data_IF_350882764185
#
_entry.id   IF_350882764185
#
_cell.length_a   1.000
_cell.length_b   1.000
_cell.length_c   1.000
_cell.angle_alpha   90.00
_cell.angle_beta   90.00
_cell.angle_gamma   90.00
#
_symmetry.space_group_name_H-M   'P 1'
#
loop_
_entity.id
_entity.type
_entity.pdbx_description
1 polymer ?
#
# COMPACT_ATOMS: atom_id res chain seq x y z
N UNK A 1 -16.12 -5.08 8.53
CA UNK A 1 -14.85 -4.74 8.88
C UNK A 1 -14.21 -6.07 9.58
N UNK A 2 -14.02 -7.43 8.79
CA UNK A 2 -13.34 -8.26 9.34
C UNK A 2 -12.14 -8.44 8.36
N UNK A 3 -12.56 -8.24 7.03
CA UNK A 3 -11.49 -8.61 6.05
C UNK A 3 -10.03 -7.41 6.22
N UNK A 4 -10.64 -6.38 6.80
CA UNK A 4 -9.67 -5.38 6.93
C UNK A 4 -8.49 -5.36 8.48
N UNK A 5 -9.81 -6.05 8.98
CA UNK A 5 -9.00 -6.71 10.48
C UNK A 5 -7.66 -7.31 10.69
N UNK A 6 -8.07 -8.26 9.86
CA UNK A 6 -6.97 -9.34 9.34
C UNK A 6 -6.05 -9.02 8.03
N UNK A 7 -6.12 -8.12 7.16
CA UNK A 7 -5.00 -6.99 6.73
C UNK A 7 -3.99 -6.60 7.48
N UNK A 8 -4.56 -5.63 8.67
CA UNK A 8 -3.82 -5.51 9.24
C UNK A 8 -3.37 -6.45 10.41
N UNK A 9 -3.70 -7.58 10.43
CA UNK A 9 -2.47 -8.75 11.28
C UNK A 9 -1.42 -9.15 10.50
N UNK A 10 -1.84 -8.98 9.26
CA UNK A 10 -0.94 -9.43 8.00
C UNK A 10 0.39 -8.44 7.85
N UNK A 11 -0.36 -7.04 7.81
CA UNK A 11 0.24 -6.27 7.82
C UNK A 11 1.54 -6.00 8.26
N UNK A 12 1.38 -5.76 9.73
CA UNK A 12 1.74 -6.09 11.04
C UNK A 12 3.24 -7.43 10.88
N UNK A 13 2.40 -8.48 10.29
CA UNK A 13 3.42 -9.66 10.32
C UNK A 13 4.99 -9.07 9.33
N UNK A 14 4.34 -9.06 8.24
CA UNK A 14 5.23 -8.42 6.87
C UNK A 14 6.35 -7.25 7.21
N UNK A 15 5.50 -6.16 8.23
CA UNK A 15 6.44 -5.73 8.64
C UNK A 15 7.42 -6.03 9.67
N UNK A 16 7.01 -6.92 10.72
CA UNK A 16 8.25 -7.65 11.69
C UNK A 16 8.60 -8.67 10.50
N UNK A 17 8.41 -8.87 9.80
CA UNK A 17 9.44 -10.22 8.87
C UNK A 17 10.29 -8.77 8.16
N UNK A 18 9.73 -7.94 7.71
CA UNK A 18 11.01 -6.91 7.12
C UNK A 18 12.12 -6.03 8.26
N UNK A 19 11.16 -5.80 9.42
CA UNK A 19 12.48 -5.45 10.58
C UNK A 19 13.18 -6.48 10.75
N UNK A 20 13.25 -8.11 10.83
CA UNK A 20 14.24 -9.21 10.98
C UNK A 20 15.28 -8.76 10.02
N UNK A 21 14.43 -8.59 8.85
CA UNK A 21 15.43 -9.02 7.60
C UNK A 21 16.42 -7.67 7.63
N UNK A 22 16.08 -6.33 7.45
CA UNK A 22 16.71 -5.13 7.81
C UNK A 22 17.81 -5.08 8.72
N UNK A 23 17.74 -5.68 10.25
CA UNK A 23 18.89 -6.01 10.94
C UNK A 23 20.36 -6.78 10.21
N UNK A 24 19.40 -7.56 9.34
CA UNK A 24 20.83 -7.95 8.59
C UNK A 24 21.35 -7.49 7.48
N UNK A 25 20.69 -7.23 6.58
CA UNK A 25 21.06 -6.20 5.24
C UNK A 25 19.53 -5.39 4.99
N UNK A 26 19.83 -4.10 4.93
CA UNK A 26 18.58 -2.85 4.83
C UNK A 26 18.40 -3.11 3.49
N UNK A 27 19.22 -3.31 2.13
CA UNK A 27 19.12 -3.60 0.77
C UNK A 27 18.38 -5.00 0.16
N UNK A 28 18.58 -6.10 0.98
CA UNK A 28 18.16 -7.07 0.96
C UNK A 28 16.44 -6.97 1.85
N UNK A 29 16.17 -6.59 2.65
CA UNK A 29 15.12 -6.32 2.96
C UNK A 29 13.94 -5.39 1.95
N UNK A 30 14.85 -4.41 1.75
CA UNK A 30 13.80 -3.64 0.29
C UNK A 30 13.72 -4.55 -0.96
N UNK A 31 14.59 -4.85 -1.38
CA UNK A 31 14.63 -6.00 -2.59
C UNK A 31 13.33 -7.47 -2.51
N UNK A 32 13.35 -8.00 -0.94
CA UNK A 32 12.44 -8.67 -0.44
C UNK A 32 10.77 -8.05 -0.60
N UNK A 33 10.90 -6.62 -0.26
CA UNK A 33 9.56 -6.26 -0.30
C UNK A 33 9.05 -5.83 -1.67
N UNK A 34 10.19 -5.63 -2.81
CA UNK A 34 9.57 -5.19 -4.17
C UNK A 34 8.84 -6.86 -4.72
N UNK A 35 10.06 -7.65 -4.27
CA UNK A 35 9.15 -8.77 -4.52
C UNK A 35 7.92 -9.30 -4.36
N UNK A 36 7.63 -8.95 -3.07
CA UNK A 36 6.86 -9.53 -2.67
C UNK A 36 5.49 -8.67 -3.63
N UNK A 37 5.62 -7.04 -3.63
CA UNK A 37 4.57 -6.41 -4.62
C UNK A 37 4.27 -6.84 -6.11
N UNK A 38 5.56 -7.27 -6.68
CA UNK A 38 5.61 -8.09 -8.03
C UNK A 38 4.57 -9.84 -7.42
N UNK A 39 4.93 -10.25 -6.83
CA UNK A 39 4.32 -11.54 -6.68
C UNK A 39 2.84 -11.46 -6.03
N UNK A 40 2.39 -10.18 -5.72
CA UNK A 40 0.80 -10.13 -5.41
C UNK A 40 0.31 -9.78 -6.87
N UNK A 41 0.75 -8.87 -7.56
CA UNK A 41 0.39 -8.58 -9.49
C UNK A 41 0.04 -9.81 -9.99
N UNK A 42 0.69 -11.20 -9.43
CA UNK A 42 -0.05 -11.95 -10.70
C UNK A 42 -1.34 -12.87 -9.88
N UNK A 43 -1.89 -12.12 -8.49
CA UNK A 43 -3.32 -12.60 -8.37
C UNK A 43 -4.35 -12.34 -9.14
N UNK A 44 -5.18 -13.32 -10.09
CA UNK A 44 -5.96 -13.25 -10.93
C UNK A 44 -6.79 -12.14 -10.77
N UNK A 45 -7.35 -12.55 -9.37
CA UNK A 45 -8.63 -11.51 -8.89
C UNK A 45 -8.42 -9.90 -8.76
N UNK A 46 -8.67 -9.05 -9.50
CA UNK A 46 -8.69 -7.82 -8.96
C UNK A 46 -8.95 -7.21 -7.88
N UNK A 47 -10.15 -7.31 -7.50
CA UNK A 47 -10.16 -6.83 -5.82
C UNK A 47 -9.55 -7.21 -4.87
N UNK A 48 -9.46 -8.77 -4.36
CA UNK A 48 -8.27 -8.95 -3.84
C UNK A 48 -6.90 -8.23 -3.78
N UNK A 49 -6.54 -8.63 -5.14
CA UNK A 49 -5.03 -7.79 -5.62
C UNK A 49 -4.97 -6.95 -5.05
N UNK A 50 -5.95 -5.73 -5.70
CA UNK A 50 -5.49 -4.11 -4.72
C UNK A 50 -5.72 -4.36 -3.45
N UNK A 51 -6.56 -5.10 -2.38
CA UNK A 51 -6.34 -5.33 -0.99
C UNK A 51 -5.08 -5.34 -0.19
N UNK A 52 -4.35 -6.40 -1.50
CA UNK A 52 -2.92 -6.76 -0.99
C UNK A 52 -2.23 -5.71 -1.68
N UNK A 53 -1.86 -5.59 -2.70
CA UNK A 53 -1.02 -4.24 -2.98
C UNK A 53 -1.17 -3.07 -1.99
N UNK A 54 -2.33 -2.66 -1.96
CA UNK A 54 -2.48 -1.76 -0.68
C UNK A 54 -1.91 -1.80 0.56
N UNK A 55 -1.93 -3.27 1.05
CA UNK A 55 -1.35 -3.65 2.47
C UNK A 55 0.73 -3.74 1.98
N UNK A 56 0.82 -4.29 1.13
CA UNK A 56 2.69 -4.16 0.91
C UNK A 56 2.59 -2.67 0.72
N UNK A 57 1.98 -1.90 -0.12
CA UNK A 57 2.25 -0.22 -0.14
C UNK A 57 2.54 0.17 1.25
N UNK A 58 1.57 0.27 2.36
CA UNK A 58 1.15 0.44 3.20
C UNK A 58 2.52 0.04 4.38
N UNK A 59 3.26 -1.27 4.38
CA UNK A 59 4.66 -1.65 4.88
C UNK A 59 5.39 -1.16 4.44
N UNK A 60 5.57 -0.51 2.95
CA UNK A 60 6.89 -0.21 2.05
C UNK A 60 6.81 1.32 3.04
N UNK A 61 5.30 2.19 2.66
CA UNK A 61 5.58 3.70 3.11
C UNK A 61 6.22 3.35 4.86
N UNK A 62 5.87 2.43 5.79
CA UNK A 62 6.15 2.08 7.14
C UNK A 62 7.72 2.04 7.00
N UNK A 63 8.19 1.69 6.02
CA UNK A 63 9.58 1.22 6.04
C UNK A 63 10.73 2.08 5.75
N UNK A 64 10.72 2.77 4.33
CA UNK A 64 11.08 4.22 4.87
C UNK A 64 10.70 5.59 5.25
N UNK A 65 12.52 6.01 5.75
CA UNK A 65 11.88 6.78 7.07
C UNK A 65 11.82 8.59 6.23
N UNK A 66 11.63 8.30 4.62
CA UNK A 66 11.59 9.56 4.26
C UNK A 66 11.17 9.38 2.77
N UNK A 67 11.35 10.36 2.03
CA UNK A 67 10.39 9.84 0.72
C UNK A 67 10.58 10.05 -0.64
N UNK A 68 10.91 8.50 -0.54
CA UNK A 68 11.78 7.56 -1.76
C UNK A 68 10.91 7.61 -2.69
N UNK A 69 11.48 8.13 -3.83
CA UNK A 69 10.96 8.06 -4.73
C UNK A 69 10.24 6.87 -5.68
N UNK A 70 10.57 6.03 -4.98
CA UNK A 70 10.01 4.71 -5.56
C UNK A 70 8.68 4.36 -4.51
N UNK A 71 8.67 5.12 -3.20
CA UNK A 71 7.93 5.41 -2.34
C UNK A 71 6.10 5.71 -3.26
N UNK A 72 6.94 7.08 -3.50
CA UNK A 72 5.84 7.90 -4.65
C UNK A 72 5.14 6.77 -5.53
N UNK A 73 6.28 6.04 -6.22
CA UNK A 73 5.74 5.46 -7.54
C UNK A 73 4.60 4.45 -6.93
N UNK A 74 5.01 3.95 -5.80
CA UNK A 74 4.15 2.66 -5.39
C UNK A 74 2.51 3.07 -5.09
N UNK A 75 2.68 4.35 -4.22
CA UNK A 75 1.48 5.21 -3.91
C UNK A 75 0.55 5.40 -5.26
N UNK A 76 1.20 5.98 -6.06
CA UNK A 76 0.63 6.57 -7.34
C UNK A 76 0.10 5.41 -8.31
N UNK A 77 0.85 4.02 -8.25
CA UNK A 77 0.53 3.05 -8.84
C UNK A 77 -1.03 2.33 -8.45
N UNK A 78 -1.00 1.91 -7.05
CA UNK A 78 -2.28 1.73 -6.15
C UNK A 78 -3.34 2.76 -6.27
N UNK A 79 -3.09 4.08 -6.18
CA UNK A 79 -4.02 4.83 -6.76
C UNK A 79 -4.97 4.74 -8.34
N UNK A 80 -3.99 4.82 -8.62
CA UNK A 80 -4.12 4.59 -10.02
C UNK A 80 -5.01 3.20 -10.65
N UNK A 81 -4.26 1.87 -10.24
CA UNK A 81 -4.79 0.91 -10.46
C UNK A 81 -6.45 0.72 -9.58
N UNK A 82 -6.74 1.64 -8.51
CA UNK A 82 -7.82 1.26 -7.99
C UNK A 82 -9.28 1.98 -8.50
N UNK A 83 -8.64 2.74 -9.81
CA UNK A 83 -9.51 3.60 -10.66
C UNK A 83 -10.13 2.48 -11.97
N UNK A 84 -9.61 0.99 -11.61
CA UNK A 84 -10.59 -0.18 -12.20
C UNK A 84 -11.41 -0.66 -11.68
N UNK A 85 -11.42 -0.39 -10.69
CA UNK A 85 -12.91 -0.66 -9.82
C UNK A 85 -14.10 -0.42 -10.00
N UNK A 86 -14.63 -0.12 -11.10
CA UNK A 86 -16.02 0.63 -11.32
C UNK A 86 -17.42 0.31 -10.84
N UNK A 87 -17.37 -0.94 -9.73
CA UNK A 87 -18.22 -1.40 -8.85
C UNK A 87 -18.41 -0.24 -7.79
N UNK A 88 -19.47 0.05 -7.76
CA UNK A 88 -19.94 0.96 -6.97
C UNK A 88 -19.68 0.84 -5.32
N UNK A 89 -20.16 -0.07 -5.00
CA UNK A 89 -20.08 -0.56 -3.56
C UNK A 89 -18.69 -0.76 -2.94
N UNK A 90 -18.16 -1.73 -4.24
CA UNK A 90 -16.69 -2.93 -3.55
C UNK A 90 -15.42 -1.57 -3.90
N UNK A 91 -15.98 -0.75 -5.14
CA UNK A 91 -14.54 0.16 -5.24
C UNK A 91 -14.83 0.95 -4.35
N UNK A 92 -16.23 1.92 -3.51
CA UNK A 92 -16.42 2.39 -1.78
C UNK A 92 -15.36 2.10 -1.73
N UNK A 93 -15.63 0.90 -0.72
CA UNK A 93 -14.79 -0.02 0.20
C UNK A 93 -13.24 0.07 0.21
N UNK A 94 -13.06 0.27 -1.12
CA UNK A 94 -11.53 -0.42 -1.03
C UNK A 94 -11.00 1.26 -1.58
N UNK A 95 -11.65 2.29 -1.72
CA UNK A 95 -10.74 3.36 -1.45
C UNK A 95 -10.83 3.64 -0.04
N UNK A 96 -12.13 3.44 0.67
CA UNK A 96 -12.50 3.83 1.73
C UNK A 96 -10.99 2.96 2.69
N UNK A 97 -10.60 1.60 2.53
CA UNK A 97 -9.15 1.15 2.70
C UNK A 97 -7.76 1.85 2.60
N UNK A 98 -7.99 2.37 1.38
CA UNK A 98 -6.79 3.03 0.55
C UNK A 98 -6.23 4.38 1.75
N UNK A 99 -7.93 5.20 1.97
CA UNK A 99 -7.74 6.12 2.52
C UNK A 99 -7.17 6.16 4.02
N UNK A 100 -7.84 5.24 4.56
CA UNK A 100 -7.47 4.89 5.74
C UNK A 100 -5.63 4.51 5.92
N UNK A 101 -5.15 3.57 5.02
CA UNK A 101 -3.38 3.61 4.63
C UNK A 101 -2.85 5.31 4.59
N UNK A 102 -3.30 6.00 3.39
CA UNK A 102 -2.76 6.76 3.67
C UNK A 102 -2.41 8.28 4.41
N UNK A 103 -3.94 7.94 5.73
CA UNK A 103 -4.01 8.70 6.67
C UNK A 103 -2.78 8.69 7.33
N UNK A 104 -1.91 7.71 7.53
CA UNK A 104 -0.62 7.56 8.78
C UNK A 104 0.22 7.88 7.88
N UNK A 105 0.36 8.07 6.84
CA UNK A 105 1.47 8.56 5.93
C UNK A 105 1.20 10.74 5.44
N UNK A 106 0.10 10.94 5.35
CA UNK A 106 -0.37 12.44 5.07
C UNK A 106 0.58 13.53 5.55
N UNK A 107 0.91 13.48 7.07
CA UNK A 107 1.91 14.56 7.49
C UNK A 107 2.78 14.78 7.13
N UNK A 108 3.10 14.03 6.07
CA UNK A 108 4.53 13.71 5.85
C UNK A 108 4.56 13.81 3.64
N UNK A 109 3.32 13.64 3.31
CA UNK A 109 3.22 13.58 1.86
C UNK A 109 3.81 15.20 0.91
N UNK A 110 4.29 14.99 0.24
CA UNK A 110 4.40 16.25 -0.60
C UNK A 110 3.15 16.75 -1.64
N UNK A 111 2.80 17.95 -1.53
CA UNK A 111 1.64 18.45 -1.77
C UNK A 111 1.20 17.76 -3.43
N UNK A 112 1.61 17.66 -4.12
CA UNK A 112 1.06 16.57 -5.51
C UNK A 112 0.88 15.62 -5.30
N UNK A 113 1.33 14.56 -4.15
CA UNK A 113 0.11 13.23 -4.10
C UNK A 113 -0.68 13.30 -3.13
N UNK A 114 -0.82 14.57 -2.09
CA UNK A 114 -2.11 14.82 -1.62
C UNK A 114 -3.17 15.37 -2.76
N UNK A 115 -2.57 15.95 -3.70
CA UNK A 115 -3.66 16.80 -4.46
C UNK A 115 -4.54 15.62 -5.23
N UNK A 116 -3.42 14.55 -6.15
CA UNK A 116 -4.21 13.38 -6.10
C UNK A 116 -5.09 12.47 -5.05
N UNK A 117 -4.52 12.37 -4.26
CA UNK A 117 -5.58 12.05 -3.33
C UNK A 117 -6.69 12.84 -3.27
N UNK A 118 -6.70 13.61 -2.40
CA UNK A 118 -8.08 14.53 -2.62
C UNK A 118 -9.33 14.78 -3.75
N UNK A 119 -8.60 14.66 -4.81
CA UNK A 119 -9.45 14.58 -6.29
C UNK A 119 -10.34 13.03 -5.95
N UNK A 120 -9.39 11.86 -5.76
CA UNK A 120 -10.22 10.54 -5.66
C UNK A 120 -11.33 10.28 -4.53
N UNK A 121 -11.43 11.16 -3.30
CA UNK A 121 -12.17 10.92 -2.35
C UNK A 121 -13.38 11.85 -2.44
N UNK A 122 -13.09 13.01 -3.11
CA UNK A 122 -14.64 13.19 -3.16
C UNK A 122 -15.40 12.71 -4.46
#
# INVERSE_FOLDING_TARGET
MIVTSELTHFETYILDKFREKQKSNETTALEWLTELYNRVQFCGNIVPRLYLLITVASVKLKAYKEWHEDVMKTIFDVVELSKGVQHPTRGLFLRNYLSQVCRSVLPDVPDGVVVLMKLHFT
#
